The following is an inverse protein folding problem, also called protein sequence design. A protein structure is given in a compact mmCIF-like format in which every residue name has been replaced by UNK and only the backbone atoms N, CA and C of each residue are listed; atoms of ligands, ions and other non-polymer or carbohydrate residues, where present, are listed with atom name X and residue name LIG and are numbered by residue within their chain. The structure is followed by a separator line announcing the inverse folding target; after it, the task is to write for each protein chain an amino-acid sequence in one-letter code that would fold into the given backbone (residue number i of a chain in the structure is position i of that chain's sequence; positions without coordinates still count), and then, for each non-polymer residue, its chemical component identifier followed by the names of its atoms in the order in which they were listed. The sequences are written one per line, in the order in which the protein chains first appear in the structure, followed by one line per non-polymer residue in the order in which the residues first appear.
data_IF_830836465354
#
_entry.id   IF_830836465354
#
_cell.length_a   1.000
_cell.length_b   1.000
_cell.length_c   1.000
_cell.angle_alpha   90.00
_cell.angle_beta   90.00
_cell.angle_gamma   90.00
#
_symmetry.space_group_name_H-M   'P 1'
#
loop_
_entity.id
_entity.type
_entity.pdbx_description
1 polymer ?
#
# COMPACT_ATOMS: atom_id res chain seq x y z
N UNK A 1 -3.42 3.67 -14.14
CA UNK A 1 -5.36 3.92 -13.76
C UNK A 1 -5.53 4.36 -12.73
N UNK A 2 -6.53 4.92 -11.96
CA UNK A 2 -7.09 5.34 -10.86
C UNK A 2 -7.08 4.60 -9.44
N UNK A 3 -5.80 4.56 -9.39
CA UNK A 3 -5.96 3.07 -7.99
C UNK A 3 -6.42 3.72 -6.97
N UNK A 4 -5.92 5.07 -6.63
CA UNK A 4 -6.55 5.79 -5.54
C UNK A 4 -7.55 5.90 -5.15
N UNK A 5 -8.57 6.21 -6.34
CA UNK A 5 -10.28 6.49 -6.31
C UNK A 5 -11.09 4.75 -6.15
N UNK A 6 -9.99 3.54 -5.94
CA UNK A 6 -10.15 1.95 -6.12
C UNK A 6 -10.14 1.60 -5.29
N UNK A 7 -8.99 1.81 -4.24
CA UNK A 7 -8.42 1.42 -3.06
C UNK A 7 -9.28 1.33 -1.64
N UNK A 8 -9.95 2.35 -1.53
CA UNK A 8 -10.77 2.52 -0.61
C UNK A 8 -11.81 1.62 -0.56
N UNK A 9 -12.61 0.96 -1.40
CA UNK A 9 -13.91 0.29 -1.83
C UNK A 9 -13.52 -1.31 -1.56
N UNK A 10 -12.13 -1.05 -2.38
CA UNK A 10 -11.96 -2.76 -3.36
C UNK A 10 -11.04 -2.84 -1.57
N UNK A 11 -10.14 -2.43 -1.23
CA UNK A 11 -9.24 -3.28 -0.50
C UNK A 11 -9.28 -2.68 1.32
N UNK A 12 -9.55 -1.55 1.60
CA UNK A 12 -9.56 -0.82 2.90
C UNK A 12 -10.72 -0.85 3.20
N UNK A 13 -12.17 -0.98 2.44
CA UNK A 13 -13.38 -1.04 3.36
C UNK A 13 -13.57 -3.21 3.78
N UNK A 14 -13.08 -3.92 2.76
CA UNK A 14 -12.91 -5.33 3.33
C UNK A 14 -11.95 -5.40 4.80
N UNK A 15 -10.87 -4.04 4.88
CA UNK A 15 -9.94 -4.71 5.85
C UNK A 15 -10.61 -3.65 6.98
N UNK A 16 -11.59 -2.69 6.97
CA UNK A 16 -12.16 -2.37 7.50
C UNK A 16 -13.02 -3.27 8.76
N UNK A 17 -14.05 -4.06 7.73
CA UNK A 17 -14.57 -5.17 8.40
C UNK A 17 -13.73 -6.33 9.30
N UNK A 18 -12.31 -6.33 8.86
CA UNK A 18 -11.99 -7.72 9.41
C UNK A 18 -11.13 -7.12 10.48
N UNK A 19 -10.54 -5.83 10.76
CA UNK A 19 -10.37 -5.71 11.84
C UNK A 19 -11.34 -5.66 12.75
N UNK A 20 -12.76 -5.47 12.79
CA UNK A 20 -13.99 -5.46 13.40
C UNK A 20 -14.39 -6.83 14.22
N UNK A 21 -14.29 -7.61 13.21
CA UNK A 21 -14.20 -8.93 13.28
C UNK A 21 -13.00 -9.37 14.09
N UNK A 22 -11.80 -8.68 13.76
CA UNK A 22 -10.43 -9.54 14.27
C UNK A 22 -10.76 -10.91 13.63
N UNK A 23 -10.64 -11.17 11.98
CA UNK A 23 -10.37 -12.15 11.31
C UNK A 23 -9.03 -11.52 10.57
N UNK A 24 -8.15 -13.05 9.94
CA UNK A 24 -7.06 -12.36 8.96
C UNK A 24 -7.50 -11.51 8.00
N UNK A 25 -6.76 -10.30 7.51
CA UNK A 25 -6.59 -9.75 6.30
C UNK A 25 -5.00 -9.54 5.67
N UNK A 26 -4.23 -10.50 5.85
CA UNK A 26 -2.93 -10.89 5.16
C UNK A 26 -3.10 -10.43 3.74
N UNK A 27 -3.93 -11.27 2.93
CA UNK A 27 -3.81 -10.78 1.48
C UNK A 27 -4.23 -9.48 0.61
N UNK A 28 -4.95 -8.70 1.71
CA UNK A 28 -5.79 -7.37 1.71
C UNK A 28 -4.46 -6.05 1.51
N UNK A 29 -3.44 -6.55 3.14
CA UNK A 29 -2.77 -5.64 3.52
C UNK A 29 -1.43 -5.76 2.24
N UNK A 30 -1.29 -6.88 1.62
CA UNK A 30 -0.22 -7.10 0.67
C UNK A 30 -0.60 -6.49 -0.73
N UNK A 31 -1.94 -6.84 -0.91
CA UNK A 31 -2.85 -5.26 -1.91
C UNK A 31 -2.41 -4.16 -1.76
N UNK A 32 -2.75 -3.72 -0.82
CA UNK A 32 -2.62 -2.20 -0.38
C UNK A 32 -1.06 -2.20 -0.27
N UNK A 33 -0.17 -2.83 0.38
CA UNK A 33 1.50 -2.68 0.06
C UNK A 33 2.21 -2.85 -1.46
N UNK A 34 1.63 -3.19 -2.17
CA UNK A 34 1.44 -3.68 -3.69
C UNK A 34 1.48 -2.09 -4.13
N UNK A 35 -0.06 -1.51 -4.14
CA UNK A 35 -0.16 -0.53 -4.77
C UNK A 35 0.61 0.55 -3.87
N UNK A 36 1.70 0.40 -2.95
CA UNK A 36 2.43 1.61 -1.99
C UNK A 36 3.09 1.45 -2.84
N UNK A 37 3.58 0.10 -3.66
CA UNK A 37 4.88 0.19 -4.29
C UNK A 37 5.14 0.67 -5.80
N UNK A 38 3.89 -0.01 -6.24
CA UNK A 38 3.26 0.43 -7.96
C UNK A 38 3.63 1.22 -8.00
N UNK A 39 3.10 2.70 -7.07
CA UNK A 39 3.24 4.04 -7.25
C UNK A 39 4.16 4.72 -7.18
N UNK A 40 5.36 4.11 -7.07
CA UNK A 40 6.74 4.18 -6.82
C UNK A 40 7.31 5.07 -8.68
N UNK A 41 6.20 4.25 -9.39
CA UNK A 41 6.81 4.82 -10.83
C UNK A 41 7.54 3.84 -11.39
N UNK A 42 8.19 3.02 -10.66
CA UNK A 42 9.40 1.89 -11.43
C UNK A 42 9.07 0.41 -10.87
N UNK A 43 9.37 -0.51 -12.14
CA UNK A 43 9.43 -2.09 -11.87
C UNK A 43 10.20 -2.60 -10.67
N UNK A 44 10.53 -3.81 -10.87
CA UNK A 44 11.32 -4.09 -9.87
C UNK A 44 12.77 -4.51 -10.70
N UNK A 45 12.95 -4.30 -12.25
CA UNK A 45 13.83 -4.18 -12.74
C UNK A 45 14.67 -2.51 -12.99
N UNK A 46 13.98 -1.53 -12.18
CA UNK A 46 14.52 -0.48 -12.06
C UNK A 46 13.91 0.54 -13.89
N UNK A 47 12.92 -0.53 -14.56
CA UNK A 47 12.01 0.44 -15.73
C UNK A 47 11.17 1.27 -15.26
N UNK A 48 10.86 2.59 -15.79
CA UNK A 48 10.15 3.35 -14.89
C UNK A 48 8.54 2.78 -15.69
N UNK A 49 7.58 3.08 -14.81
CA UNK A 49 6.11 2.53 -14.94
C UNK A 49 5.43 3.83 -14.90
N UNK A 50 4.28 4.06 -15.63
CA UNK A 50 3.72 5.22 -16.32
C UNK A 50 2.38 4.91 -15.17
N UNK A 51 2.31 5.55 -13.87
CA UNK A 51 1.25 5.99 -13.19
C UNK A 51 0.06 6.69 -13.66
N UNK A 52 -1.05 6.35 -14.01
CA UNK A 52 -2.22 7.37 -14.33
C UNK A 52 -3.33 7.53 -13.42
N UNK A 53 -3.09 8.47 -12.60
CA UNK A 53 -3.87 8.67 -11.21
C UNK A 53 -4.32 9.95 -11.19
N UNK A 54 -5.61 10.13 -10.56
CA UNK A 54 -6.24 11.19 -10.57
C UNK A 54 -5.38 11.91 -9.21
N UNK A 55 -4.30 11.28 -8.46
CA UNK A 55 -3.68 12.06 -7.04
C UNK A 55 -2.15 11.99 -7.67
N UNK A 56 -2.00 11.44 -9.23
CA UNK A 56 -0.21 11.63 -9.33
C UNK A 56 0.25 12.59 -9.00
N UNK A 57 -0.01 14.28 -8.91
CA UNK A 57 0.58 15.13 -8.50
C UNK A 57 1.21 14.87 -6.76
N UNK A 58 0.29 14.53 -5.99
CA UNK A 58 0.60 13.77 -4.81
C UNK A 58 1.38 13.00 -4.40
N UNK A 59 1.02 11.56 -5.29
CA UNK A 59 1.68 10.85 -5.33
C UNK A 59 3.32 10.73 -5.64
N UNK A 60 3.92 11.80 -6.56
CA UNK A 60 5.06 12.03 -6.77
C UNK A 60 5.82 12.93 -6.28
N UNK A 61 4.73 13.56 -5.37
CA UNK A 61 5.34 14.64 -4.21
C UNK A 61 6.07 14.31 -2.82
N UNK A 62 5.29 12.83 -2.54
CA UNK A 62 5.37 11.73 -1.91
C UNK A 62 6.48 10.68 -1.71
N UNK A 63 6.66 10.16 -3.52
CA UNK A 63 8.32 9.82 -3.89
C UNK A 63 9.08 10.41 -3.70
N UNK A 64 9.31 11.92 -4.12
CA UNK A 64 10.16 12.45 -3.79
C UNK A 64 10.99 12.96 -2.19
N UNK A 65 9.97 12.76 -1.74
CA UNK A 65 10.63 12.92 -0.05
C UNK A 65 10.53 11.88 0.38
N UNK A 66 10.03 10.95 -0.09
CA UNK A 66 10.19 9.19 0.56
C UNK A 66 10.07 8.39 -0.49
N UNK A 67 11.51 7.89 -0.90
CA UNK A 67 11.13 7.28 -2.20
C UNK A 67 11.32 5.87 -1.40
N UNK A 68 11.76 5.31 -0.24
CA UNK A 68 11.79 3.86 0.25
C UNK A 68 11.28 4.10 1.46
N UNK A 69 11.44 2.75 2.28
CA UNK A 69 10.96 1.90 3.37
C UNK A 69 9.56 2.72 4.05
N UNK A 70 9.76 2.79 5.38
CA UNK A 70 8.47 2.48 6.11
C UNK A 70 8.18 4.23 6.69
N UNK A 71 9.02 4.74 6.64
CA UNK A 71 8.57 6.55 6.26
C UNK A 71 7.42 6.75 4.89
N UNK A 72 8.13 6.27 4.03
CA UNK A 72 7.07 6.22 2.41
C UNK A 72 5.92 5.37 2.67
N UNK A 73 5.79 4.82 3.77
CA UNK A 73 3.96 4.02 3.85
C UNK A 73 3.33 4.84 4.94
N UNK A 74 4.18 5.49 6.09
CA UNK A 74 3.69 6.62 6.75
C UNK A 74 2.76 7.42 5.86
N UNK A 75 4.29 7.96 5.45
CA UNK A 75 3.62 9.27 4.15
C UNK A 75 2.25 8.98 3.20
N UNK A 76 2.37 8.09 3.19
CA UNK A 76 1.41 7.48 2.15
C UNK A 76 -0.27 7.31 2.60
N UNK A 77 -0.24 6.67 3.93
CA UNK A 77 -1.48 6.43 4.48
C UNK A 77 -1.83 8.18 5.21
N UNK A 78 -0.80 9.05 5.80
CA UNK A 78 -1.57 10.61 5.86
C UNK A 78 -2.07 11.07 4.66
N UNK A 79 -2.01 10.51 3.41
CA UNK A 79 -3.41 11.16 2.27
C UNK A 79 -5.02 10.27 2.84
N UNK A 80 -5.77 11.28 3.79
CA UNK A 80 -6.71 11.27 4.15
C UNK A 80 -7.85 11.17 3.35
N UNK A 81 -7.90 11.67 1.71
CA UNK A 81 -8.64 11.27 0.79
C UNK A 81 -9.13 9.69 0.14
N UNK A 82 -7.61 8.85 0.24
CA UNK A 82 -7.61 7.31 0.72
C UNK A 82 -7.95 6.56 1.37
N UNK A 83 -7.24 7.27 2.68
CA UNK A 83 -7.22 6.25 3.89
C UNK A 83 -8.27 6.55 5.17
N UNK A 84 -8.86 7.74 5.11
CA UNK A 84 -9.37 8.23 5.89
C UNK A 84 -8.91 8.51 7.34
N UNK A 85 -9.17 8.80 8.26
CA UNK A 85 -8.10 9.29 10.00
C UNK A 85 -8.11 7.97 10.46
N UNK A 86 -9.10 6.72 10.18
CA UNK A 86 -9.35 5.76 11.23
C UNK A 86 -8.17 4.40 10.64
N UNK A 87 -7.98 4.29 9.48
CA UNK A 87 -6.63 3.31 9.10
C UNK A 87 -5.19 4.16 9.68
N UNK A 88 -5.24 5.38 9.66
CA UNK A 88 -3.68 5.26 9.81
C UNK A 88 -3.67 5.52 11.56
N UNK A 89 -4.43 5.87 12.05
CA UNK A 89 -4.74 5.80 13.59
C UNK A 89 -4.73 3.97 14.31
N UNK A 90 -5.19 3.49 13.07
CA UNK A 90 -5.03 1.84 13.48
C UNK A 90 -3.30 0.92 13.96
N UNK A 91 -2.57 1.10 14.65
CA UNK A 91 -1.59 0.45 14.89
C UNK A 91 -1.44 -0.70 14.04
N UNK A 92 -2.28 -1.68 14.28
CA UNK A 92 -2.44 -3.01 13.61
C UNK A 92 -2.37 -3.10 11.78
N UNK A 93 -2.72 -2.26 11.38
CA UNK A 93 -3.34 -2.40 9.84
C UNK A 93 -2.02 -1.23 9.72
N UNK A 94 -1.26 -0.64 10.50
CA UNK A 94 0.08 0.06 9.90
C UNK A 94 1.07 -0.83 9.91
N UNK A 95 0.94 -1.65 10.74
CA UNK A 95 2.30 -2.44 11.07
C UNK A 95 2.28 -3.37 9.89
N UNK A 96 0.99 -4.03 9.89
CA UNK A 96 0.47 -5.04 9.10
C UNK A 96 0.71 -4.61 7.38
N UNK A 97 0.77 -3.27 6.77
CA UNK A 97 0.79 -2.64 5.56
C UNK A 97 2.64 -2.53 5.68
N UNK A 98 3.11 -1.90 6.59
CA UNK A 98 4.25 -1.63 6.14
C UNK A 98 5.39 -2.94 6.20
N UNK A 99 4.52 -3.80 6.73
CA UNK A 99 5.63 -5.72 7.21
C UNK A 99 5.51 -5.64 5.09
N UNK A 100 4.15 -5.63 5.35
CA UNK A 100 3.90 -6.46 3.84
C UNK A 100 4.72 -5.16 2.84
N UNK A 101 4.51 -4.04 2.75
CA UNK A 101 5.56 -3.52 1.91
C UNK A 101 6.82 -3.51 1.96
N UNK A 102 7.46 -3.82 2.69
CA UNK A 102 8.98 -4.14 3.25
C UNK A 102 9.27 -5.76 2.42
N UNK A 103 8.26 -6.45 3.15
CA UNK A 103 8.29 -7.22 2.24
C UNK A 103 8.38 -7.62 1.04
N UNK A 104 7.58 -6.70 0.48
CA UNK A 104 7.52 -7.00 -0.95
C UNK A 104 9.07 -6.24 -1.56
N UNK A 105 9.45 -5.37 -0.89
CA UNK A 105 11.23 -4.54 -1.62
C UNK A 105 11.78 -5.39 -1.32
N UNK A 106 11.45 -6.45 -0.62
CA UNK A 106 12.65 -7.22 -0.40
C UNK A 106 13.15 -8.55 -1.37
N UNK A 107 11.81 -9.36 -1.18
CA UNK A 107 11.37 -10.33 -2.12
C UNK A 107 10.74 -10.34 -3.14
N UNK A 108 10.76 -9.46 -3.87
CA UNK A 108 10.04 -9.21 -4.73
C UNK A 108 8.31 -9.42 -4.78
N UNK A 109 7.47 -9.05 -5.19
CA UNK A 109 6.66 -9.19 -5.37
C UNK A 109 5.74 -11.13 -5.66
N UNK A 110 6.55 -11.38 -6.87
CA UNK A 110 5.67 -13.32 -6.89
C UNK A 110 6.11 -13.51 -5.89
N UNK A 111 7.52 -13.90 -5.24
CA UNK A 111 8.09 -14.29 -3.82
C UNK A 111 7.29 -14.23 -2.58
N UNK A 112 6.73 -12.87 -2.81
CA UNK A 112 6.24 -12.04 -1.57
C UNK A 112 4.69 -12.81 -1.45
N UNK A 113 4.10 -12.71 -2.40
CA UNK A 113 2.46 -13.66 -2.93
C UNK A 113 3.02 -15.18 -2.40
N UNK A 114 3.85 -15.87 -3.10
CA UNK A 114 4.19 -17.05 -3.11
C UNK A 114 4.10 -17.42 -1.49
N UNK A 115 4.38 -16.65 -0.32
CA UNK A 115 4.78 -16.84 0.95
C UNK A 115 3.55 -16.93 1.79
N UNK A 116 2.20 -16.44 0.84
CA UNK A 116 1.28 -16.07 1.52
C UNK A 116 0.11 -17.16 0.97
N UNK A 117 0.74 -18.04 0.89
CA UNK A 117 0.30 -19.64 0.06
C UNK A 117 0.70 -20.50 1.31
N UNK A 118 1.46 -20.58 2.35
CA UNK A 118 1.94 -21.04 3.16
C UNK A 118 1.25 -20.84 4.97
#
# INVERSE_FOLDING_TARGET
MDGSQKLPQRMLEPIRQHLVQRTDYRHLAVGVAGWMRYILAEDEQGNAIEVVDPLNGTLQAVNRQHPSGPARVQALLGIRSIFNDDLPANAQFVAAVTDAYEWLCRLGARAAVEALSR
#
